data_IF_395177272539
#
_entry.id   IF_395177272539
#
_cell.length_a   1.000
_cell.length_b   1.000
_cell.length_c   1.000
_cell.angle_alpha   90.00
_cell.angle_beta   90.00
_cell.angle_gamma   90.00
#
_symmetry.space_group_name_H-M   'P 1'
#
loop_
_entity.id
_entity.type
_entity.pdbx_description
1 polymer ?
#
# COMPACT_ATOMS: atom_id res chain seq x y z
N UNK A 1 15.86 13.17 -29.77
CA UNK A 1 15.09 13.25 -28.48
C UNK A 1 14.20 13.23 -28.39
N UNK A 2 13.79 12.10 -27.31
CA UNK A 2 12.13 11.79 -27.70
C UNK A 2 11.38 12.45 -26.07
N UNK A 3 10.59 13.24 -26.24
CA UNK A 3 10.12 13.41 -25.03
C UNK A 3 8.74 12.59 -24.69
N UNK A 4 9.04 11.93 -23.85
CA UNK A 4 8.14 11.24 -23.07
C UNK A 4 6.90 12.00 -22.12
N UNK A 5 6.21 11.99 -22.71
CA UNK A 5 4.55 12.66 -22.23
C UNK A 5 3.66 11.40 -21.94
N UNK A 6 3.83 11.41 -20.68
CA UNK A 6 2.40 10.29 -20.42
C UNK A 6 2.10 11.01 -19.33
N UNK A 7 1.03 12.05 -18.55
CA UNK A 7 0.03 12.01 -17.52
C UNK A 7 -1.38 11.08 -17.86
N UNK A 8 -1.41 10.37 -16.59
CA UNK A 8 -3.04 9.40 -16.30
C UNK A 8 -3.44 10.60 -14.81
N UNK A 9 -4.15 11.59 -14.96
CA UNK A 9 -4.65 12.01 -13.90
C UNK A 9 -5.96 11.45 -13.60
N UNK A 10 -6.52 10.25 -13.14
CA UNK A 10 -7.72 10.20 -12.76
C UNK A 10 -8.57 10.40 -11.64
N UNK A 11 -8.92 11.49 -11.55
CA UNK A 11 -10.01 11.77 -10.52
C UNK A 11 -11.14 10.90 -10.47
N UNK A 12 -10.50 9.99 -9.73
CA UNK A 12 -11.54 8.87 -9.00
C UNK A 12 -12.29 9.53 -7.73
N UNK A 13 -13.72 10.29 -8.50
CA UNK A 13 -14.26 10.87 -7.21
C UNK A 13 -15.44 9.83 -6.78
N UNK A 14 -14.48 8.73 -5.92
CA UNK A 14 -15.27 7.60 -4.93
C UNK A 14 -16.46 8.15 -4.33
N UNK A 15 -17.69 8.88 -4.79
CA UNK A 15 -18.89 8.52 -3.82
C UNK A 15 -19.24 7.16 -4.85
N UNK A 16 -19.46 6.25 -4.00
CA UNK A 16 -20.93 4.99 -3.72
C UNK A 16 -20.90 4.20 -3.53
N UNK A 17 -21.90 3.16 -2.39
CA UNK A 17 -22.42 2.39 -2.27
C UNK A 17 -21.74 1.16 -1.78
N UNK A 18 -21.94 0.64 -0.66
CA UNK A 18 -21.53 -0.60 0.27
C UNK A 18 -22.74 -1.73 -0.24
N UNK A 19 -21.96 -2.29 -1.30
CA UNK A 19 -22.78 -3.57 -1.31
C UNK A 19 -22.25 -4.58 -0.16
N UNK A 20 -23.54 -5.38 0.05
CA UNK A 20 -23.24 -6.21 1.35
C UNK A 20 -22.40 -7.39 1.22
N UNK A 21 -21.24 -7.11 1.51
CA UNK A 21 -20.33 -8.80 1.28
C UNK A 21 -18.85 -8.61 1.53
N UNK A 22 -18.27 -7.35 0.94
CA UNK A 22 -16.70 -6.90 1.33
C UNK A 22 -16.49 -6.42 2.23
N UNK A 23 -15.46 -6.48 2.98
CA UNK A 23 -14.98 -5.29 4.31
C UNK A 23 -14.33 -4.02 3.22
N UNK A 24 -13.84 -3.17 3.73
CA UNK A 24 -13.33 -1.75 2.93
C UNK A 24 -11.97 -2.37 2.64
N UNK A 25 -11.04 -2.98 3.82
CA UNK A 25 -10.05 -3.31 3.26
C UNK A 25 -10.21 -4.04 2.15
N UNK A 26 -11.06 -4.96 1.77
CA UNK A 26 -10.87 -5.97 0.59
C UNK A 26 -11.38 -5.02 -0.68
N UNK A 27 -12.23 -3.90 -0.25
CA UNK A 27 -12.46 -2.83 -1.78
C UNK A 27 -11.39 -2.19 -1.81
N UNK A 28 -10.37 -1.54 -1.07
CA UNK A 28 -9.00 -0.63 -1.41
C UNK A 28 -8.52 -1.97 -2.03
N UNK A 29 -7.86 -3.53 -1.66
CA UNK A 29 -7.23 -4.26 -1.63
C UNK A 29 -7.57 -4.40 -3.23
N UNK A 30 -9.08 -4.43 -3.82
CA UNK A 30 -9.46 -4.80 -5.22
C UNK A 30 -8.88 -3.96 -6.03
N UNK A 31 -9.41 -2.05 -5.36
CA UNK A 31 -9.16 -0.94 -6.04
C UNK A 31 -7.76 -0.62 -6.60
N UNK A 32 -6.97 -1.16 -5.55
CA UNK A 32 -5.33 -0.98 -5.74
C UNK A 32 -4.89 -2.43 -6.87
N UNK A 33 -5.21 -3.61 -6.45
CA UNK A 33 -4.75 -4.48 -7.65
C UNK A 33 -5.52 -4.11 -9.29
N UNK A 34 -6.47 -3.27 -9.62
CA UNK A 34 -6.89 -3.06 -10.77
C UNK A 34 -6.00 -1.44 -11.41
N UNK A 35 -5.75 -0.96 -10.59
CA UNK A 35 -4.93 0.48 -11.04
C UNK A 35 -3.28 0.21 -10.75
N UNK A 36 -3.09 -0.96 -10.34
CA UNK A 36 -1.29 -1.00 -9.98
C UNK A 36 -1.09 -2.72 -9.56
N UNK A 37 -1.25 -3.62 -10.63
CA UNK A 37 -1.26 -4.66 -10.70
C UNK A 37 0.34 -5.51 -9.95
N UNK A 38 0.33 -6.78 -9.33
CA UNK A 38 1.61 -6.71 -8.50
C UNK A 38 2.27 -7.27 -10.35
N UNK A 39 3.51 -6.98 -10.16
CA UNK A 39 4.67 -6.94 -10.84
C UNK A 39 5.50 -8.05 -10.28
N UNK A 40 5.96 -9.19 -10.44
CA UNK A 40 6.82 -9.73 -9.73
C UNK A 40 8.45 -9.32 -10.22
N UNK A 41 8.96 -8.58 -8.79
CA UNK A 41 10.51 -7.57 -9.16
C UNK A 41 11.42 -8.73 -8.24
N UNK A 42 11.62 -9.83 -9.10
CA UNK A 42 12.78 -10.92 -8.76
C UNK A 42 13.99 -10.47 -8.79
N UNK A 43 13.87 -10.01 -7.74
CA UNK A 43 15.16 -10.09 -6.93
C UNK A 43 15.81 -10.89 -5.96
N UNK A 44 16.32 -12.04 -6.13
CA UNK A 44 16.02 -13.41 -5.57
C UNK A 44 16.74 -13.95 -4.68
N UNK A 45 17.18 -13.08 -3.57
CA UNK A 45 17.30 -12.98 -2.34
C UNK A 45 16.77 -12.32 -0.94
N UNK A 46 15.73 -11.80 -1.11
CA UNK A 46 14.99 -10.89 -0.52
C UNK A 46 13.52 -12.23 -0.63
N UNK A 47 13.34 -12.55 1.54
CA UNK A 47 11.57 -12.68 1.66
C UNK A 47 11.31 -11.63 2.81
N UNK A 48 9.69 -10.96 2.17
CA UNK A 48 8.99 -10.12 3.46
C UNK A 48 8.80 -11.32 5.00
N UNK A 49 9.60 -11.23 5.91
CA UNK A 49 9.35 -11.78 7.13
C UNK A 49 7.93 -11.24 7.47
N UNK A 50 7.52 -10.33 7.95
CA UNK A 50 6.63 -9.78 8.46
C UNK A 50 5.88 -8.57 7.62
N UNK A 51 5.01 -8.32 7.46
CA UNK A 51 3.64 -7.14 8.08
C UNK A 51 3.44 -6.60 9.39
N UNK A 52 4.07 -5.11 9.39
CA UNK A 52 3.58 -4.67 10.87
C UNK A 52 2.05 -4.47 10.83
N UNK A 53 1.66 -4.56 12.35
CA UNK A 53 0.17 -4.30 12.40
C UNK A 53 -0.35 -3.47 12.66
N UNK A 54 0.30 -1.91 12.93
CA UNK A 54 0.06 -0.88 12.62
C UNK A 54 0.91 -0.40 11.92
N UNK A 55 0.94 1.17 11.76
CA UNK A 55 2.18 2.28 10.50
C UNK A 55 3.22 2.56 11.27
N UNK A 56 2.87 2.79 12.56
CA UNK A 56 4.37 3.15 13.92
C UNK A 56 5.54 1.71 13.50
N UNK A 57 4.95 0.25 13.52
CA UNK A 57 5.55 -0.89 12.83
C UNK A 57 6.40 -0.38 11.78
N UNK A 58 7.47 -1.37 11.04
CA UNK A 58 7.72 -1.55 9.94
C UNK A 58 7.56 -2.54 8.88
N UNK A 59 7.52 -2.85 7.59
CA UNK A 59 7.79 -4.08 6.94
C UNK A 59 9.20 -4.59 7.25
N UNK A 60 9.26 -5.87 7.53
CA UNK A 60 10.60 -6.20 7.66
C UNK A 60 10.92 -7.32 6.58
N UNK A 61 12.15 -7.53 5.56
CA UNK A 61 12.63 -7.96 4.55
C UNK A 61 13.76 -8.06 5.19
N UNK A 62 14.09 -10.02 5.27
CA UNK A 62 15.10 -10.26 5.21
C UNK A 62 15.65 -10.30 3.98
N UNK A 63 17.27 -10.22 3.62
CA UNK A 63 18.06 -9.90 2.70
C UNK A 63 19.42 -10.82 3.37
N UNK A 64 20.76 -11.15 2.19
CA UNK A 64 21.19 -11.58 2.42
C UNK A 64 22.58 -10.82 3.51
N UNK A 65 22.28 -9.35 3.83
CA UNK A 65 23.37 -9.21 4.11
C UNK A 65 22.37 -8.11 5.42
N UNK A 66 21.73 -8.90 5.76
CA UNK A 66 20.82 -9.15 6.87
C UNK A 66 19.34 -8.29 6.94
N UNK A 67 18.66 -7.61 7.90
CA UNK A 67 17.14 -7.03 7.99
C UNK A 67 17.19 -5.54 6.79
N UNK A 68 16.45 -5.68 6.36
CA UNK A 68 16.03 -3.98 5.55
C UNK A 68 14.53 -3.90 6.35
N UNK A 69 14.41 -2.55 6.99
CA UNK A 69 13.30 -2.38 7.69
C UNK A 69 12.78 -1.12 6.94
N UNK A 70 11.63 -0.95 6.40
CA UNK A 70 11.16 -0.05 5.31
C UNK A 70 9.32 0.52 6.75
N UNK A 71 10.11 1.54 6.75
CA UNK A 71 8.97 2.80 7.60
C UNK A 71 7.45 2.54 6.66
N UNK A 72 6.14 2.75 6.98
CA UNK A 72 5.13 2.97 6.03
C UNK A 72 4.91 4.81 6.40
N UNK A 73 3.96 5.48 5.91
CA UNK A 73 3.66 6.58 5.71
C UNK A 73 2.97 6.85 6.84
N UNK A 74 2.85 7.94 8.03
CA UNK A 74 1.72 7.91 8.19
C UNK A 74 2.06 6.97 9.86
N UNK A 75 3.64 7.28 10.17
CA UNK A 75 3.36 6.37 11.77
C UNK A 75 3.33 7.17 12.70
N UNK A 76 2.98 8.28 12.54
CA UNK A 76 2.40 8.58 13.59
C UNK A 76 1.25 8.67 13.97
N UNK A 77 0.37 8.48 13.35
CA UNK A 77 -1.28 7.79 13.29
C UNK A 77 -1.47 7.00 14.27
N UNK A 78 -0.05 5.76 14.00
CA UNK A 78 -0.67 4.41 14.67
C UNK A 78 -2.12 3.89 13.57
N UNK A 79 -2.31 3.83 12.54
CA UNK A 79 -3.32 3.11 11.86
C UNK A 79 -3.31 1.62 12.14
N UNK A 80 -3.81 0.92 12.38
CA UNK A 80 -4.09 -0.14 12.58
C UNK A 80 -4.30 -1.18 11.07
N UNK A 81 -3.59 -2.23 11.03
CA UNK A 81 -3.45 -3.11 9.60
C UNK A 81 -4.87 -3.84 9.76
N UNK A 82 -5.52 -3.83 8.71
CA UNK A 82 -7.03 -5.19 8.41
C UNK A 82 -6.63 -5.67 7.54
N UNK A 83 -5.96 -7.01 7.47
CA UNK A 83 -5.90 -8.24 6.31
C UNK A 83 -7.17 -8.33 5.57
N UNK A 84 -7.31 -8.07 3.81
CA UNK A 84 -7.74 -8.45 2.92
C UNK A 84 -7.73 -9.48 2.71
N UNK A 85 -8.59 -10.27 1.96
CA UNK A 85 -8.73 -11.99 1.22
C UNK A 85 -7.31 -12.06 0.96
N UNK A 86 -6.68 -11.13 -0.07
CA UNK A 86 -5.78 -11.58 -1.30
C UNK A 86 -4.39 -11.14 -0.28
N UNK A 87 -4.35 -11.44 0.87
CA UNK A 87 -2.92 -11.17 1.92
C UNK A 87 -2.15 -9.87 1.59
N UNK A 88 -3.00 -8.72 1.03
CA UNK A 88 -2.74 -7.65 1.63
C UNK A 88 -3.09 -6.88 2.96
N UNK A 89 -2.58 -5.84 3.81
CA UNK A 89 -2.78 -5.29 4.74
C UNK A 89 -3.20 -4.12 4.23
N UNK A 90 -4.18 -2.98 4.65
CA UNK A 90 -5.07 -2.04 4.73
C UNK A 90 -4.58 -1.31 6.06
N UNK A 91 -3.98 -0.39 5.90
CA UNK A 91 -3.79 0.76 7.03
C UNK A 91 -4.70 1.71 6.40
N UNK A 92 -6.02 1.84 6.90
CA UNK A 92 -7.13 2.84 6.96
C UNK A 92 -6.64 4.13 7.17
N UNK A 93 -6.86 5.40 6.64
CA UNK A 93 -6.26 6.45 7.50
C UNK A 93 -5.14 6.63 8.16
N UNK A 94 -4.04 5.90 7.52
CA UNK A 94 -2.70 6.36 7.79
C UNK A 94 -2.35 7.24 7.84
N UNK A 95 -2.57 8.29 6.93
CA UNK A 95 -2.29 9.99 7.05
C UNK A 95 -3.82 10.51 6.59
N UNK A 96 -3.85 11.67 7.19
CA UNK A 96 -4.88 12.36 6.60
C UNK A 96 -5.16 12.17 5.15
N UNK A 97 -6.56 11.91 4.90
CA UNK A 97 -6.89 11.35 3.68
C UNK A 97 -6.02 10.58 2.37
N UNK A 98 -5.15 9.52 3.22
CA UNK A 98 -4.81 8.42 2.67
C UNK A 98 -4.88 7.25 3.33
N UNK A 99 -4.65 6.44 2.39
CA UNK A 99 -4.74 4.77 2.83
C UNK A 99 -3.24 4.27 2.59
N UNK A 100 -3.11 3.10 3.07
CA UNK A 100 -1.77 2.70 2.71
C UNK A 100 -1.88 1.20 2.85
N UNK A 101 -1.45 0.53 1.49
CA UNK A 101 -1.49 -1.10 1.38
C UNK A 101 -0.36 -1.68 1.58
N UNK A 102 -0.15 -2.87 1.84
CA UNK A 102 1.28 -3.70 1.97
C UNK A 102 0.67 -4.92 1.45
N UNK A 103 1.68 -5.37 0.37
CA UNK A 103 1.49 -6.91 0.68
C UNK A 103 2.87 -7.47 0.20
N UNK A 104 2.58 -8.66 1.34
CA UNK A 104 3.68 -9.29 0.93
C UNK A 104 3.66 -10.16 -0.41
N UNK A 105 4.83 -10.20 -1.42
CA UNK A 105 5.03 -11.33 -2.52
C UNK A 105 6.15 -11.97 -1.70
N UNK A 106 6.30 -13.22 -2.66
CA UNK A 106 6.59 -14.15 -2.79
C UNK A 106 8.36 -13.79 -2.85
N UNK A 107 9.16 -12.74 -3.26
CA UNK A 107 10.51 -12.32 -3.68
C UNK A 107 10.70 -10.76 -3.14
N UNK A 108 9.48 -10.28 -2.19
CA UNK A 108 9.62 -8.57 -2.02
C UNK A 108 8.13 -8.38 -1.29
N UNK A 109 8.61 -6.93 -1.06
CA UNK A 109 7.03 -5.83 -0.57
C UNK A 109 6.61 -5.36 -1.82
N UNK A 110 5.29 -5.03 -1.69
CA UNK A 110 4.57 -3.99 -2.37
C UNK A 110 3.93 -3.19 -1.66
N UNK A 111 4.37 -1.47 -1.62
CA UNK A 111 3.68 -0.63 -0.68
C UNK A 111 3.04 0.06 -1.23
N UNK A 112 1.91 0.69 -1.23
CA UNK A 112 0.90 1.63 -2.02
C UNK A 112 0.63 2.42 -1.47
N UNK A 113 0.05 4.15 -1.70
CA UNK A 113 -0.26 4.78 -0.91
C UNK A 113 -1.21 5.25 -1.44
N UNK A 114 -2.58 5.03 -1.31
CA UNK A 114 -3.89 5.51 -2.32
C UNK A 114 -3.78 7.26 -1.40
N UNK A 115 -4.05 7.97 -2.16
CA UNK A 115 -4.68 9.48 -1.95
C UNK A 115 -5.84 9.62 -2.43
N UNK A 116 -6.75 10.06 -1.28
CA UNK A 116 -8.26 10.03 -1.89
C UNK A 116 -8.52 11.41 -2.35
N UNK A 117 -8.51 12.08 -1.49
CA UNK A 117 -8.46 13.39 -2.11
C UNK A 117 -7.41 14.76 -2.23
N UNK A 118 -8.04 15.66 -2.42
CA UNK A 118 -6.72 17.31 -2.83
C UNK A 118 -6.23 17.20 -1.01
N UNK A 119 -6.63 16.85 -0.28
CA UNK A 119 -6.39 16.75 1.39
C UNK A 119 -5.15 16.07 1.90
N UNK A 120 -5.07 15.18 1.24
CA UNK A 120 -3.72 14.26 1.35
C UNK A 120 -2.70 15.02 1.08
N UNK A 121 -1.59 14.58 2.43
CA UNK A 121 -0.52 15.44 2.15
C UNK A 121 0.85 15.03 0.89
N UNK A 122 1.39 16.10 0.23
CA UNK A 122 1.97 15.86 -0.69
C UNK A 122 2.99 15.80 -0.70
N UNK A 123 3.97 15.03 0.55
CA UNK A 123 5.09 14.87 1.05
C UNK A 123 4.82 14.01 2.25
N UNK A 124 5.83 12.62 2.64
CA UNK A 124 5.71 11.76 3.85
C UNK A 124 7.10 12.14 4.22
N UNK A 125 7.33 12.21 5.74
CA UNK A 125 8.77 11.69 6.42
C UNK A 125 8.75 10.69 7.08
#
# INVERSE_FOLDING_TARGET
>A
MTTVTAGALVLAGAGVAHAEGTSAADAVARDVAQVAPSVDVQDGDSSVTTLPGDTAGAVELATSNGTLHLGLPGAARRAAGQPAADGTVVYADAAKSTDVAAQALTDGVRVQTVLQDKAAPSRFT
#
